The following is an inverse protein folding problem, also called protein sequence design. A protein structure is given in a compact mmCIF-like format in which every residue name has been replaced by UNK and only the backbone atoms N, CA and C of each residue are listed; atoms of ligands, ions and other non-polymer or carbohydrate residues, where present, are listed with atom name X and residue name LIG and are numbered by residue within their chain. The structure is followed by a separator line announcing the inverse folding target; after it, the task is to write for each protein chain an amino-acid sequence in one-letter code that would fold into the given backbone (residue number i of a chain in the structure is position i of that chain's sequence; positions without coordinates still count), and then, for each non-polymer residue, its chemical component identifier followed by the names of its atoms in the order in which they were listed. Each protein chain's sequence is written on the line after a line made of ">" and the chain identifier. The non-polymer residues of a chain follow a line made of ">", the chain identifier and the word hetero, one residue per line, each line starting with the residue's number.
data_IF_078974920615
#
_entry.id   IF_078974920615
#
_cell.length_a   1.000
_cell.length_b   1.000
_cell.length_c   1.000
_cell.angle_alpha   90.00
_cell.angle_beta   90.00
_cell.angle_gamma   90.00
#
_symmetry.space_group_name_H-M   'P 1'
#
loop_
_entity.id
_entity.type
_entity.pdbx_description
1 polymer ?
#
# COMPACT_ATOMS: atom_id res chain seq x y z
N UNK A 1 9.40 -62.80 67.03
CA UNK A 1 9.25 -63.25 65.58
C UNK A 1 8.18 -62.41 64.84
N UNK A 2 6.97 -62.19 65.28
CA UNK A 2 5.69 -61.51 64.51
C UNK A 2 6.08 -59.70 63.79
N UNK A 3 7.19 -59.29 64.49
CA UNK A 3 7.26 -58.00 64.19
C UNK A 3 8.43 -57.86 62.97
N UNK A 4 8.52 -59.17 62.11
CA UNK A 4 9.79 -59.00 61.07
C UNK A 4 8.82 -59.20 60.11
N UNK A 5 8.11 -60.09 60.36
CA UNK A 5 7.31 -60.70 58.86
C UNK A 5 6.50 -59.40 58.22
N UNK A 6 6.00 -58.64 58.97
CA UNK A 6 4.64 -57.95 59.02
C UNK A 6 5.34 -56.65 58.20
N UNK A 7 6.78 -56.40 58.96
CA UNK A 7 7.48 -55.02 57.89
C UNK A 7 7.90 -55.88 56.63
N UNK A 8 7.70 -57.08 56.31
CA UNK A 8 8.32 -57.60 55.12
C UNK A 8 7.04 -57.32 53.93
N UNK A 9 6.32 -57.96 54.69
CA UNK A 9 4.80 -57.85 54.21
C UNK A 9 4.51 -56.65 53.80
N UNK A 10 4.49 -55.01 54.27
CA UNK A 10 4.29 -53.96 54.23
C UNK A 10 5.63 -53.69 53.19
N UNK A 11 6.66 -53.99 52.68
CA UNK A 11 7.54 -53.62 52.13
C UNK A 11 7.39 -54.23 50.35
N UNK A 12 7.24 -55.10 50.68
CA UNK A 12 6.73 -56.13 49.24
C UNK A 12 5.34 -55.76 48.61
N UNK A 13 4.71 -55.21 49.84
CA UNK A 13 2.83 -54.01 49.52
C UNK A 13 3.27 -52.95 48.46
N UNK A 14 4.69 -52.14 49.51
CA UNK A 14 5.26 -51.47 48.73
C UNK A 14 5.59 -50.86 47.52
N UNK A 15 6.25 -51.99 47.14
CA UNK A 15 7.08 -52.32 45.80
C UNK A 15 6.30 -52.80 44.55
N UNK A 16 5.44 -53.48 45.34
CA UNK A 16 4.44 -54.19 44.02
C UNK A 16 3.23 -52.90 43.75
N UNK A 17 3.07 -51.72 45.21
CA UNK A 17 2.72 -50.54 44.77
C UNK A 17 3.28 -49.58 43.41
N UNK A 18 4.31 -49.64 44.36
CA UNK A 18 5.68 -48.51 43.40
C UNK A 18 5.19 -49.42 41.98
N UNK A 19 5.65 -50.78 41.34
CA UNK A 19 5.74 -50.87 40.25
C UNK A 19 4.53 -50.48 39.24
N UNK A 20 3.21 -51.24 40.14
CA UNK A 20 1.93 -50.59 39.19
C UNK A 20 2.09 -49.09 39.04
N UNK A 21 2.42 -48.42 39.41
CA UNK A 21 2.43 -46.83 39.87
C UNK A 21 3.19 -46.73 38.94
N UNK A 22 4.71 -47.20 38.75
CA UNK A 22 5.96 -46.75 37.97
C UNK A 22 5.26 -47.21 36.14
N UNK A 23 4.61 -48.50 35.82
CA UNK A 23 3.68 -49.50 34.80
C UNK A 23 2.84 -48.27 34.19
N UNK A 24 1.30 -47.35 35.46
CA UNK A 24 0.92 -46.61 35.11
C UNK A 24 1.22 -45.76 34.09
N UNK A 25 2.61 -44.47 35.07
CA UNK A 25 2.94 -43.45 34.95
C UNK A 25 3.66 -43.59 33.30
N UNK A 26 4.60 -44.79 32.90
CA UNK A 26 4.98 -45.17 31.52
C UNK A 26 3.89 -45.49 30.63
N UNK A 27 2.75 -45.72 30.69
CA UNK A 27 1.24 -46.01 29.84
C UNK A 27 1.13 -44.35 29.69
N UNK A 28 1.17 -43.55 30.26
CA UNK A 28 0.71 -42.09 30.56
C UNK A 28 1.70 -41.69 29.71
N UNK A 29 2.52 -41.45 29.64
CA UNK A 29 4.19 -41.37 28.85
C UNK A 29 3.89 -41.22 27.60
N UNK A 30 3.74 -42.92 27.39
CA UNK A 30 3.57 -43.24 25.80
C UNK A 30 2.37 -42.29 24.62
N UNK A 31 1.28 -42.58 25.89
CA UNK A 31 0.18 -41.79 25.27
C UNK A 31 0.36 -40.77 25.11
N UNK A 32 1.25 -39.76 25.84
CA UNK A 32 1.12 -38.36 25.57
C UNK A 32 1.99 -38.26 24.60
N UNK A 33 3.58 -38.70 24.73
CA UNK A 33 4.35 -38.88 23.26
C UNK A 33 3.42 -39.33 21.64
N UNK A 34 2.22 -40.03 21.80
CA UNK A 34 1.42 -39.96 21.05
C UNK A 34 0.78 -39.25 20.57
N UNK A 35 -0.06 -38.08 21.08
CA UNK A 35 -0.54 -37.16 21.04
C UNK A 35 0.57 -36.09 20.65
N UNK A 36 1.32 -36.22 20.92
CA UNK A 36 2.59 -35.03 20.91
C UNK A 36 3.18 -34.64 19.31
N UNK A 37 3.21 -36.43 18.47
CA UNK A 37 3.23 -36.55 17.50
C UNK A 37 2.42 -36.11 16.55
N UNK A 38 0.83 -36.78 16.76
CA UNK A 38 -0.02 -36.08 15.93
C UNK A 38 -0.28 -34.96 15.81
N UNK A 39 -0.60 -33.76 17.24
CA UNK A 39 -0.28 -32.63 17.24
C UNK A 39 0.89 -32.25 16.45
N UNK A 40 2.20 -32.54 16.32
CA UNK A 40 3.47 -32.09 15.20
C UNK A 40 2.94 -32.41 13.93
N UNK A 41 2.30 -33.23 13.77
CA UNK A 41 1.84 -33.54 12.17
C UNK A 41 0.71 -32.81 11.52
N UNK A 42 -0.19 -32.40 12.40
CA UNK A 42 -1.33 -31.61 12.31
C UNK A 42 -0.86 -30.08 12.11
N UNK A 43 0.34 -29.67 12.94
CA UNK A 43 0.77 -28.38 12.52
C UNK A 43 1.35 -28.76 10.94
N UNK A 44 2.25 -29.15 10.59
CA UNK A 44 2.92 -29.69 9.58
C UNK A 44 2.03 -29.46 8.24
N UNK A 45 1.40 -29.84 8.75
CA UNK A 45 -0.05 -29.81 7.71
C UNK A 45 -1.11 -29.09 7.66
N UNK A 46 -0.48 -27.71 8.60
CA UNK A 46 -1.66 -26.47 8.51
C UNK A 46 -0.62 -25.34 7.79
N UNK A 47 0.78 -25.72 8.07
CA UNK A 47 1.74 -24.64 7.62
C UNK A 47 1.75 -25.03 6.06
N UNK A 48 2.01 -26.27 5.48
CA UNK A 48 1.93 -26.71 4.44
C UNK A 48 0.68 -26.00 3.48
N UNK A 49 -0.44 -26.07 4.28
CA UNK A 49 -2.02 -25.60 3.60
C UNK A 49 -1.19 -23.61 3.26
N UNK A 50 -0.86 -23.03 4.80
CA UNK A 50 -0.80 -21.70 4.58
C UNK A 50 0.38 -21.48 3.24
N UNK A 51 1.50 -22.10 3.26
CA UNK A 51 2.16 -22.02 2.31
C UNK A 51 1.59 -22.11 0.76
N UNK A 52 0.61 -23.03 0.46
CA UNK A 52 0.16 -23.47 -0.66
C UNK A 52 -0.85 -21.89 -0.94
N UNK A 53 -1.54 -21.64 0.19
CA UNK A 53 -2.61 -21.00 0.12
C UNK A 53 -1.70 -19.24 -0.09
N UNK A 54 -0.35 -18.92 0.11
CA UNK A 54 -0.01 -18.11 0.07
C UNK A 54 0.83 -17.92 -1.34
N UNK A 55 1.46 -19.05 -1.74
CA UNK A 55 1.63 -19.20 -3.20
C UNK A 55 0.29 -19.13 -4.29
N UNK A 56 -0.83 -19.34 -4.20
CA UNK A 56 -2.30 -18.87 -4.71
C UNK A 56 -2.15 -17.70 -4.61
N UNK A 57 -1.90 -17.12 -3.30
CA UNK A 57 -2.46 -15.48 -3.18
C UNK A 57 -1.52 -14.37 -3.91
N UNK A 58 0.09 -14.63 -4.20
CA UNK A 58 0.49 -14.30 -4.94
C UNK A 58 0.42 -14.32 -6.62
N UNK A 59 0.16 -15.78 -6.80
CA UNK A 59 -0.05 -15.73 -8.26
C UNK A 59 -1.64 -15.20 -8.78
N UNK A 60 -2.33 -15.19 -7.71
CA UNK A 60 -3.62 -14.08 -8.10
C UNK A 60 -3.22 -13.00 -8.42
N UNK A 61 -2.40 -12.18 -7.60
CA UNK A 61 -1.78 -10.91 -7.05
C UNK A 61 -1.74 -10.44 -8.43
N UNK A 62 -0.51 -11.71 -9.35
CA UNK A 62 0.21 -10.96 -10.45
C UNK A 62 -0.68 -11.24 -11.66
N UNK A 63 -1.58 -12.49 -11.58
CA UNK A 63 -2.70 -12.18 -12.59
C UNK A 63 -3.62 -11.15 -12.68
N UNK A 64 -4.08 -10.73 -11.14
CA UNK A 64 -4.51 -9.04 -11.40
C UNK A 64 -3.80 -8.13 -11.90
N UNK A 65 -2.65 -8.03 -11.56
CA UNK A 65 -2.09 -6.99 -12.24
C UNK A 65 -1.46 -7.06 -13.48
N UNK A 66 -1.23 -8.22 -14.13
CA UNK A 66 -1.35 -8.52 -15.55
C UNK A 66 -2.52 -8.04 -16.73
N UNK A 67 -3.56 -7.89 -15.75
CA UNK A 67 -5.33 -7.63 -16.08
C UNK A 67 -4.83 -6.64 -16.14
N UNK A 68 -4.77 -5.84 -15.06
CA UNK A 68 -4.61 -4.43 -15.15
C UNK A 68 -4.19 -3.89 -15.82
N UNK A 69 -2.46 -4.27 -16.12
CA UNK A 69 -1.73 -3.85 -17.62
C UNK A 69 -2.75 -3.61 -18.83
N UNK A 70 -3.07 -5.31 -19.16
CA UNK A 70 -4.09 -5.21 -20.21
C UNK A 70 -5.06 -4.44 -20.39
N UNK A 71 -5.83 -4.12 -19.26
CA UNK A 71 -6.78 -3.24 -19.25
C UNK A 71 -6.43 -1.70 -19.60
N UNK A 72 -5.37 -1.38 -19.10
CA UNK A 72 -4.94 -0.23 -19.29
C UNK A 72 -4.42 0.12 -20.67
N UNK A 73 -3.79 -1.04 -20.87
CA UNK A 73 -3.11 -1.11 -22.74
C UNK A 73 -4.21 -0.86 -23.99
N UNK A 74 -5.56 -1.95 -23.48
CA UNK A 74 -7.04 -1.81 -24.01
C UNK A 74 -7.49 -0.21 -24.28
N UNK A 75 -7.48 0.27 -23.06
CA UNK A 75 -8.09 1.46 -22.84
C UNK A 75 -7.24 2.52 -23.69
N UNK A 76 -6.21 2.49 -23.61
CA UNK A 76 -5.04 3.16 -24.16
C UNK A 76 -5.51 3.07 -25.90
N UNK A 77 -5.67 1.59 -26.34
CA UNK A 77 -5.78 1.49 -27.53
C UNK A 77 -7.27 2.56 -28.10
N UNK A 78 -8.09 2.39 -27.18
CA UNK A 78 -8.97 2.63 -27.63
C UNK A 78 -9.60 4.16 -27.58
N UNK A 79 -8.66 4.56 -26.63
CA UNK A 79 -8.24 6.05 -26.31
C UNK A 79 -7.74 6.69 -27.63
N UNK A 80 -6.84 6.03 -28.76
CA UNK A 80 -6.31 6.66 -29.79
C UNK A 80 -7.66 6.48 -30.87
N UNK A 81 -8.06 5.37 -30.74
CA UNK A 81 -9.16 5.42 -31.67
C UNK A 81 -10.63 6.71 -31.45
N UNK A 82 -10.27 7.29 -30.53
CA UNK A 82 -11.38 8.35 -30.61
C UNK A 82 -10.52 9.56 -31.05
N UNK A 83 -11.83 10.27 -31.61
CA UNK A 83 -10.73 12.09 -32.09
C UNK A 83 -10.68 12.63 -31.02
N UNK A 84 -9.44 13.48 -31.13
CA UNK A 84 -9.38 14.26 -30.22
C UNK A 84 -10.28 15.35 -29.28
N UNK A 85 -11.02 15.82 -29.95
CA UNK A 85 -12.69 16.15 -29.68
C UNK A 85 -13.34 15.27 -29.07
N UNK A 86 -13.61 14.13 -29.48
CA UNK A 86 -14.39 12.88 -28.74
C UNK A 86 -13.65 12.28 -27.34
N UNK A 87 -12.53 12.60 -27.27
CA UNK A 87 -11.75 12.28 -25.85
C UNK A 87 -11.94 13.60 -24.85
N UNK A 88 -11.93 14.52 -25.49
CA UNK A 88 -12.28 15.52 -24.63
C UNK A 88 -13.65 15.74 -24.27
N UNK A 89 -14.76 15.29 -24.49
CA UNK A 89 -16.19 15.17 -24.34
C UNK A 89 -16.05 14.20 -23.12
N UNK A 90 -15.65 12.81 -23.24
CA UNK A 90 -15.42 11.76 -22.88
C UNK A 90 -14.84 12.35 -21.10
N UNK A 91 -14.31 13.21 -21.77
CA UNK A 91 -13.17 13.43 -20.12
C UNK A 91 -14.20 14.58 -19.87
N UNK A 92 -14.37 15.00 -20.18
CA UNK A 92 -15.89 16.06 -19.60
C UNK A 92 -16.72 15.94 -18.55
N UNK A 93 -17.09 14.53 -19.84
CA UNK A 93 -18.75 14.03 -18.93
C UNK A 93 -18.06 12.82 -17.80
N UNK A 94 -16.69 12.18 -17.28
CA UNK A 94 -16.53 11.83 -16.34
C UNK A 94 -16.37 13.11 -15.45
N UNK A 95 -15.53 14.04 -15.13
CA UNK A 95 -15.33 14.88 -14.21
C UNK A 95 -14.72 14.73 -13.42
N UNK A 96 -13.92 13.56 -13.19
CA UNK A 96 -12.88 13.09 -12.29
C UNK A 96 -11.74 13.83 -12.65
N UNK A 97 -10.93 14.02 -11.38
CA UNK A 97 -9.48 14.30 -11.55
C UNK A 97 -8.47 13.37 -11.98
N UNK A 98 -8.43 12.25 -11.72
CA UNK A 98 -7.79 11.44 -13.38
C UNK A 98 -8.31 11.25 -14.77
N UNK A 99 -9.60 11.44 -14.85
CA UNK A 99 -9.70 12.04 -16.77
C UNK A 99 -9.07 12.93 -16.72
N UNK A 100 -9.35 13.99 -16.10
CA UNK A 100 -8.50 15.24 -16.51
C UNK A 100 -7.07 15.08 -16.63
N UNK A 101 -6.30 14.19 -15.36
CA UNK A 101 -5.02 14.27 -15.00
C UNK A 101 -3.76 13.01 -16.57
N UNK A 102 -5.59 11.96 -16.65
CA UNK A 102 -4.38 11.55 -18.05
C UNK A 102 -5.30 12.16 -19.28
N UNK A 103 -5.57 13.11 -19.65
CA UNK A 103 -5.82 13.99 -20.82
C UNK A 103 -4.75 14.96 -20.63
N UNK A 104 -4.27 15.63 -19.87
CA UNK A 104 -3.01 16.57 -19.92
C UNK A 104 -1.69 15.81 -19.75
N UNK A 105 -1.59 14.29 -19.72
CA UNK A 105 -0.31 13.60 -19.55
C UNK A 105 -0.36 12.47 -20.92
N UNK A 106 -1.43 12.95 -21.91
CA UNK A 106 -1.65 12.10 -22.89
C UNK A 106 -0.70 11.99 -23.67
N UNK A 107 0.52 11.55 -23.84
CA UNK A 107 1.58 11.95 -24.92
C UNK A 107 0.99 11.44 -26.79
N UNK A 108 0.14 10.65 -27.04
CA UNK A 108 -0.05 10.05 -28.35
C UNK A 108 -1.68 11.08 -28.97
N UNK A 109 -2.12 11.55 -28.21
CA UNK A 109 -3.17 12.65 -28.52
C UNK A 109 -2.86 14.00 -28.43
N UNK A 110 -3.41 14.40 -29.69
CA UNK A 110 -2.98 16.12 -30.02
C UNK A 110 -4.03 16.84 -28.42
N UNK A 111 -3.60 17.52 -27.89
CA UNK A 111 -4.51 17.99 -26.53
C UNK A 111 -5.02 19.47 -27.19
N UNK A 112 -6.24 18.97 -27.22
CA UNK A 112 -7.10 20.31 -27.58
C UNK A 112 -7.07 21.52 -26.88
N UNK A 113 -7.72 21.05 -25.78
CA UNK A 113 -8.04 22.32 -24.48
C UNK A 113 -7.23 22.05 -23.37
N UNK A 114 -5.61 22.09 -23.19
CA UNK A 114 -4.96 22.09 -22.21
C UNK A 114 -5.35 23.00 -20.99
N UNK A 115 -5.56 23.96 -21.20
CA UNK A 115 -5.67 24.97 -20.39
C UNK A 115 -6.83 25.00 -19.87
N UNK A 116 -8.02 25.08 -20.35
CA UNK A 116 -9.28 24.35 -19.76
C UNK A 116 -9.42 23.20 -19.19
N UNK A 117 -8.68 22.33 -19.38
CA UNK A 117 -8.75 20.74 -18.83
C UNK A 117 -7.48 21.17 -17.69
N UNK A 118 -6.73 21.61 -17.73
CA UNK A 118 -6.00 22.17 -16.26
C UNK A 118 -7.30 23.01 -15.06
N UNK A 119 -7.98 23.84 -15.86
CA UNK A 119 -8.63 24.74 -14.95
C UNK A 119 -10.02 24.23 -14.51
N UNK A 120 -10.37 22.88 -14.89
CA UNK A 120 -11.01 22.19 -14.50
C UNK A 120 -10.77 20.85 -13.62
N UNK A 121 -9.56 20.71 -13.82
CA UNK A 121 -8.41 19.54 -13.04
C UNK A 121 -8.71 20.31 -11.54
N UNK A 122 -8.34 21.72 -11.56
CA UNK A 122 -7.82 22.29 -10.19
C UNK A 122 -9.35 22.68 -9.12
N UNK A 123 -10.14 23.50 -9.95
CA UNK A 123 -11.47 23.81 -9.25
C UNK A 123 -12.44 23.05 -9.56
N UNK A 124 -12.61 21.75 -10.51
CA UNK A 124 -14.40 21.44 -10.61
C UNK A 124 -14.18 20.18 -11.03
N UNK A 125 -12.92 19.47 -10.70
CA UNK A 125 -12.71 18.36 -10.97
C UNK A 125 -12.98 17.67 -9.34
N UNK A 126 -13.98 15.98 -10.03
CA UNK A 126 -14.38 15.50 -8.59
C UNK A 126 -12.71 14.52 -8.43
N UNK A 127 -12.63 14.57 -6.88
CA UNK A 127 -11.74 13.90 -6.56
C UNK A 127 -11.29 14.22 -5.00
N UNK A 128 -10.20 13.96 -4.57
CA UNK A 128 -9.58 13.67 -3.21
C UNK A 128 -8.50 15.24 -3.02
N UNK A 129 -8.81 15.86 -2.42
CA UNK A 129 -8.16 17.16 -2.07
C UNK A 129 -7.86 17.04 -0.34
N UNK A 130 -6.34 16.78 -0.80
CA UNK A 130 -5.19 16.83 0.40
C UNK A 130 -3.81 17.35 0.78
N UNK A 131 -3.64 17.39 1.68
CA UNK A 131 -2.29 17.91 1.93
C UNK A 131 -0.97 16.81 2.37
N UNK A 132 0.30 17.55 2.03
CA UNK A 132 1.61 16.20 2.56
C UNK A 132 2.79 17.14 2.80
N UNK A 133 3.37 16.64 3.06
CA UNK A 133 4.77 16.45 3.38
C UNK A 133 5.55 16.04 1.46
N UNK A 134 6.08 16.91 1.07
CA UNK A 134 6.91 16.61 -0.29
C UNK A 134 8.01 16.47 -0.11
N UNK A 135 9.02 16.97 0.75
CA UNK A 135 10.32 16.62 0.53
C UNK A 135 11.06 18.14 0.98
N UNK A 136 12.21 17.93 1.52
CA UNK A 136 13.21 18.82 1.73
C UNK A 136 14.07 19.51 0.74
N UNK A 137 14.39 21.20 1.02
CA UNK A 137 15.24 21.61 -0.20
C UNK A 137 16.52 21.55 0.63
N UNK A 138 17.54 22.23 -0.15
CA UNK A 138 19.07 22.59 0.31
C UNK A 138 19.03 23.55 -0.68
N UNK A 139 19.02 24.76 -0.36
CA UNK A 139 18.90 25.77 -1.67
C UNK A 139 17.86 25.34 -2.44
N UNK A 140 17.91 25.40 -4.34
CA UNK A 140 16.90 25.29 -5.02
C UNK A 140 16.57 23.85 -5.46
N UNK A 141 17.45 22.71 -4.88
CA UNK A 141 17.40 21.39 -5.60
C UNK A 141 16.48 20.96 -3.87
N UNK A 142 15.95 19.78 -4.43
CA UNK A 142 15.27 18.84 -2.98
C UNK A 142 16.60 17.74 -2.58
N UNK A 143 16.96 17.41 -1.04
CA UNK A 143 17.66 16.40 -0.50
C UNK A 143 16.27 15.19 -0.31
N UNK A 144 15.62 14.53 -0.43
CA UNK A 144 14.29 14.12 -0.35
C UNK A 144 13.26 14.71 -1.72
N UNK A 145 12.43 13.75 -1.37
CA UNK A 145 11.56 14.09 -2.18
C UNK A 145 10.48 12.90 -2.41
N UNK A 146 9.57 12.92 -2.24
CA UNK A 146 8.20 11.29 -2.35
C UNK A 146 7.91 11.42 -3.48
N UNK A 147 7.58 12.71 -5.01
CA UNK A 147 6.86 12.57 -5.90
C UNK A 147 7.97 12.85 -7.00
N UNK A 148 7.65 12.76 -8.01
CA UNK A 148 8.22 13.36 -9.35
C UNK A 148 7.13 14.73 -10.19
N UNK A 149 7.90 15.95 -10.62
CA UNK A 149 7.06 16.68 -11.47
C UNK A 149 7.10 16.20 -13.01
N UNK A 150 5.60 15.96 -13.31
CA UNK A 150 5.84 15.01 -14.73
C UNK A 150 5.26 15.72 -16.08
N UNK A 151 4.49 16.77 -15.31
CA UNK A 151 3.61 18.22 -15.89
C UNK A 151 3.78 19.36 -15.64
N UNK A 152 4.78 20.44 -16.11
CA UNK A 152 4.54 21.56 -16.11
C UNK A 152 4.29 22.69 -17.27
N UNK A 153 2.58 23.33 -16.93
CA UNK A 153 2.38 24.17 -18.13
C UNK A 153 3.49 25.39 -18.41
N UNK A 154 3.64 25.60 -19.63
CA UNK A 154 4.64 26.42 -20.28
C UNK A 154 6.54 25.69 -20.20
N UNK A 155 6.47 25.03 -20.13
CA UNK A 155 8.09 24.46 -19.54
C UNK A 155 8.29 23.35 -21.16
N UNK A 156 9.30 23.68 -21.79
CA UNK A 156 9.41 22.74 -23.16
C UNK A 156 9.76 21.64 -22.18
N UNK A 157 9.84 20.41 -23.04
CA UNK A 157 10.13 19.10 -22.95
C UNK A 157 11.35 18.31 -22.12
N UNK A 158 12.33 19.29 -22.77
CA UNK A 158 13.79 18.59 -22.70
C UNK A 158 14.01 19.45 -21.44
N UNK A 159 13.32 20.17 -20.81
CA UNK A 159 13.59 20.70 -19.27
C UNK A 159 13.64 19.42 -17.91
N UNK A 160 14.61 19.59 -17.05
CA UNK A 160 14.69 18.78 -16.03
C UNK A 160 13.57 19.62 -15.11
N UNK A 161 12.12 19.12 -14.77
CA UNK A 161 11.51 20.03 -14.07
C UNK A 161 11.43 18.87 -12.53
N UNK A 162 11.80 17.47 -12.75
CA UNK A 162 11.77 16.26 -12.04
C UNK A 162 12.34 16.32 -11.07
N UNK A 163 13.30 17.30 -10.87
CA UNK A 163 13.81 17.43 -9.06
C UNK A 163 13.65 18.96 -8.72
N UNK A 164 12.60 19.67 -9.25
CA UNK A 164 12.65 21.35 -8.77
C UNK A 164 11.54 21.33 -8.28
N UNK A 165 11.35 22.28 -7.41
CA UNK A 165 10.03 22.70 -6.31
C UNK A 165 8.69 22.48 -7.21
N UNK A 166 7.64 21.93 -6.53
CA UNK A 166 6.23 22.00 -7.34
C UNK A 166 6.01 23.05 -6.84
N UNK A 167 5.01 23.96 -8.24
CA UNK A 167 4.40 24.66 -8.35
C UNK A 167 2.70 24.54 -8.59
N UNK A 168 1.80 25.53 -8.26
CA UNK A 168 0.32 25.40 -8.63
C UNK A 168 0.38 24.88 -9.95
N UNK A 169 -0.53 23.68 -10.20
CA UNK A 169 -0.88 23.36 -11.53
C UNK A 169 0.05 22.37 -12.44
N UNK A 170 1.18 22.28 -11.73
CA UNK A 170 2.15 20.98 -11.48
C UNK A 170 1.45 19.78 -11.95
N UNK A 171 1.62 18.52 -12.79
CA UNK A 171 0.78 17.03 -12.44
C UNK A 171 2.16 16.34 -11.77
N UNK A 172 2.14 15.71 -10.94
CA UNK A 172 2.94 15.08 -10.11
C UNK A 172 2.77 13.52 -10.42
N UNK A 173 3.56 12.89 -9.86
CA UNK A 173 3.08 11.21 -10.05
C UNK A 173 4.13 10.46 -8.58
N UNK A 174 3.44 9.82 -7.69
CA UNK A 174 4.00 9.29 -6.82
C UNK A 174 5.03 8.00 -6.83
N UNK A 175 6.13 8.25 -7.18
CA UNK A 175 7.44 7.40 -7.16
C UNK A 175 7.65 6.84 -6.17
N UNK A 176 7.24 6.49 -5.02
CA UNK A 176 7.31 6.04 -3.72
C UNK A 176 6.47 5.08 -3.32
N UNK A 177 6.32 4.67 -1.72
CA UNK A 177 5.37 4.08 -1.14
C UNK A 177 4.14 5.02 -1.11
N UNK A 178 2.96 4.21 -0.77
CA UNK A 178 1.69 5.06 -0.35
C UNK A 178 1.71 5.80 0.32
N UNK A 179 1.56 7.05 0.00
CA UNK A 179 1.81 8.50 1.09
C UNK A 179 0.35 8.81 1.82
N UNK A 180 0.91 9.30 3.18
CA UNK A 180 -0.46 9.27 3.98
C UNK A 180 -0.82 11.14 3.57
N UNK A 181 -2.28 10.97 3.53
CA UNK A 181 -2.31 12.84 3.36
C UNK A 181 -3.46 13.44 4.90
N UNK A 182 -3.01 14.72 4.81
CA UNK A 182 -3.59 15.39 5.62
C UNK A 182 -4.88 16.18 5.09
N UNK A 183 -5.70 16.77 6.30
CA UNK A 183 -6.86 17.58 6.01
C UNK A 183 -6.42 19.07 5.81
N UNK A 184 -5.24 18.87 6.97
CA UNK A 184 -4.77 20.81 7.09
C UNK A 184 -3.79 20.72 7.01
N UNK A 185 -3.42 22.34 6.46
CA UNK A 185 -2.13 22.61 6.96
C UNK A 185 -1.76 23.72 7.81
N UNK A 186 -1.27 24.18 8.96
CA UNK A 186 -0.85 24.96 9.60
C UNK A 186 0.26 25.36 10.64
N UNK A 187 0.75 26.48 11.18
CA UNK A 187 2.04 26.63 11.75
C UNK A 187 2.69 26.09 10.75
N UNK A 188 3.29 25.79 9.64
CA UNK A 188 4.37 25.70 9.21
C UNK A 188 4.88 24.28 8.67
N UNK A 189 3.59 23.63 8.71
CA UNK A 189 3.27 22.19 8.89
C UNK A 189 1.92 21.43 8.73
N UNK A 190 2.30 20.32 8.12
CA UNK A 190 0.79 19.27 8.08
C UNK A 190 0.33 19.24 9.77
N UNK A 191 -1.20 19.57 9.58
CA UNK A 191 -1.49 18.99 11.00
C UNK A 191 -1.63 17.41 11.70
N UNK A 192 -0.39 16.76 12.50
CA UNK A 192 -0.79 15.74 12.38
C UNK A 192 -2.22 14.43 13.28
N UNK A 193 -2.92 15.47 13.51
CA UNK A 193 -4.62 15.28 13.80
C UNK A 193 -5.52 15.31 12.84
N UNK A 194 -4.86 15.68 11.56
CA UNK A 194 -6.01 16.22 10.77
C UNK A 194 -5.41 14.65 9.93
N UNK A 195 -4.76 13.78 9.91
CA UNK A 195 -4.39 12.73 9.18
C UNK A 195 -6.05 11.90 8.24
N UNK A 196 -5.74 11.81 7.17
CA UNK A 196 -7.04 10.94 6.03
C UNK A 196 -7.39 9.56 6.58
N UNK A 197 -7.94 8.80 6.06
CA UNK A 197 -8.33 7.57 6.62
C UNK A 197 -6.94 6.72 5.52
N UNK A 198 -6.31 5.87 5.50
CA UNK A 198 -5.60 5.06 4.69
C UNK A 198 -6.37 5.05 3.46
N UNK A 199 -7.51 4.80 3.31
CA UNK A 199 -8.43 4.82 1.64
C UNK A 199 -8.15 5.96 0.83
N UNK A 200 -7.53 7.01 1.39
CA UNK A 200 -7.78 8.26 1.04
C UNK A 200 -6.20 8.75 0.92
N UNK A 201 -5.10 7.62 1.04
CA UNK A 201 -3.82 7.95 1.31
C UNK A 201 -3.37 7.86 -0.44
N UNK A 202 -2.69 9.13 -0.85
CA UNK A 202 -2.17 8.95 -2.41
C UNK A 202 -1.10 7.81 -2.60
N UNK A 203 -1.39 6.98 -3.44
CA UNK A 203 -1.31 5.88 -3.97
C UNK A 203 0.07 5.38 -4.55
N UNK A 204 0.96 4.34 -4.69
CA UNK A 204 1.96 4.57 -5.33
C UNK A 204 1.97 4.84 -7.22
N UNK A 205 2.36 5.12 -7.81
CA UNK A 205 2.22 5.24 -8.96
C UNK A 205 0.71 5.77 -9.71
N UNK A 206 0.23 6.41 -8.85
CA UNK A 206 -1.11 7.30 -8.84
C UNK A 206 -0.27 9.10 -9.49
N UNK A 207 -1.43 9.90 -10.23
CA UNK A 207 -1.06 10.73 -10.62
C UNK A 207 -1.71 12.10 -9.71
N UNK A 208 -1.42 13.37 -9.42
CA UNK A 208 -2.05 14.21 -8.46
C UNK A 208 -1.77 15.53 -9.23
N UNK A 209 -2.86 16.37 -9.18
CA UNK A 209 -2.57 18.02 -9.46
C UNK A 209 -2.15 18.77 -8.44
N UNK A 210 -1.18 20.10 -7.98
CA UNK A 210 -0.50 20.52 -7.41
C UNK A 210 -1.92 21.71 -7.16
N UNK A 211 -2.36 21.85 -6.08
CA UNK A 211 -3.66 23.01 -5.78
C UNK A 211 -2.97 24.13 -5.01
N UNK A 212 -1.96 24.27 -4.38
CA UNK A 212 -1.33 24.73 -3.21
C UNK A 212 -0.36 24.69 -3.03
N UNK A 213 0.62 25.18 -2.42
CA UNK A 213 2.55 24.92 -1.85
C UNK A 213 2.64 25.86 -1.02
N UNK A 214 3.13 25.51 0.23
CA UNK A 214 3.30 26.04 1.73
C UNK A 214 4.70 25.63 1.90
N UNK A 215 5.61 26.36 2.32
CA UNK A 215 6.81 25.82 3.36
C UNK A 215 6.70 25.89 4.44
N UNK A 216 7.73 25.13 5.29
CA UNK A 216 8.06 25.79 6.54
C UNK A 216 9.68 24.89 7.11
N UNK A 217 10.03 26.05 6.71
CA UNK A 217 11.43 26.51 6.92
C UNK A 217 12.33 25.42 5.40
N UNK A 218 13.03 24.64 5.57
CA UNK A 218 13.51 23.94 4.30
C UNK A 218 12.86 22.88 3.72
N UNK A 219 11.13 22.49 4.96
CA UNK A 219 10.57 21.54 4.26
C UNK A 219 9.21 22.45 3.24
N UNK A 220 9.17 21.26 2.27
CA UNK A 220 7.64 21.91 1.12
C UNK A 220 6.77 20.95 1.37
N UNK A 221 5.76 21.84 1.75
CA UNK A 221 4.37 20.83 1.60
C UNK A 221 3.38 21.46 0.50
N UNK A 222 2.93 20.42 -0.38
CA UNK A 222 1.80 20.64 -1.15
C UNK A 222 0.46 20.00 -1.00
N UNK A 223 -0.48 21.15 -1.39
CA UNK A 223 -2.06 20.38 -1.59
C UNK A 223 -2.06 19.84 -3.04
N UNK A 224 -3.06 18.26 -2.99
CA UNK A 224 -3.10 17.71 -4.48
C UNK A 224 -4.40 17.40 -4.57
N UNK A 225 -5.32 17.47 -5.42
CA UNK A 225 -5.79 16.88 -6.26
C UNK A 225 -5.84 15.21 -6.68
N UNK A 226 -6.07 14.02 -6.74
CA UNK A 226 -6.08 13.31 -7.45
C UNK A 226 -7.50 12.44 -7.31
#
# INVERSE_FOLDING_TARGET
>A
MKRIDDKIKEIEKKEKRNNVLFIAFIIVVVAFMGYALQAEKAKKAKDDEINELGQTLEEANDSLQDLNVQLQNTIETLKQSLTPQGFWDDVKKDGSAQAYIDYLTQKKINILHPDEGLEKLKNDAKGTEAWLFCGRMNGSNFNERISKVILRSGTEEDTDISKTKPEIGDILENTSNNRETYRRFGSGNVVQNSKNNPDKAWKRGTRAVVTDVQMGGDAVFIKIKF
#
